data_IF_385382911709
#
_entry.id   IF_385382911709
#
_cell.length_a   1.000
_cell.length_b   1.000
_cell.length_c   1.000
_cell.angle_alpha   90.00
_cell.angle_beta   90.00
_cell.angle_gamma   90.00
#
_symmetry.space_group_name_H-M   'P 1'
#
loop_
_entity.id
_entity.type
_entity.pdbx_description
1 polymer ?
#
# COMPACT_ATOMS: atom_id res chain seq x y z
N UNK A 1 -34.80 39.22 37.28
CA UNK A 1 -35.98 38.65 37.73
C UNK A 1 -36.19 37.30 36.41
N UNK A 2 -35.92 36.53 35.87
CA UNK A 2 -35.86 35.36 36.65
C UNK A 2 -35.02 34.43 35.99
N UNK A 3 -33.70 33.93 36.37
CA UNK A 3 -32.74 32.52 36.36
C UNK A 3 -33.60 31.50 36.40
N UNK A 4 -33.49 30.52 35.28
CA UNK A 4 -33.98 29.03 35.45
C UNK A 4 -32.47 28.00 35.56
N UNK A 5 -31.90 27.93 36.26
CA UNK A 5 -30.74 26.73 36.62
C UNK A 5 -31.23 25.36 36.59
N UNK A 6 -31.17 24.45 35.39
CA UNK A 6 -31.00 23.22 35.32
C UNK A 6 -29.86 22.83 36.10
N UNK A 7 -30.40 21.97 37.34
CA UNK A 7 -28.98 21.21 37.87
C UNK A 7 -28.94 19.73 37.05
N UNK A 8 -27.69 19.69 37.02
CA UNK A 8 -26.63 18.59 36.65
C UNK A 8 -27.23 17.17 37.85
N UNK A 9 -27.98 16.07 37.30
CA UNK A 9 -28.38 14.86 37.90
C UNK A 9 -26.99 14.11 37.86
N UNK A 10 -26.14 13.79 38.66
CA UNK A 10 -25.56 13.05 38.96
C UNK A 10 -25.90 11.33 39.52
N UNK A 11 -26.01 10.34 38.99
CA UNK A 11 -26.31 9.09 39.04
C UNK A 11 -24.98 8.08 39.32
N UNK A 12 -25.04 7.51 40.36
CA UNK A 12 -23.93 6.73 41.02
C UNK A 12 -22.66 5.89 40.05
N UNK A 13 -21.43 5.46 40.71
CA UNK A 13 -20.98 4.43 39.92
C UNK A 13 -21.58 3.41 41.07
N UNK A 14 -21.38 1.98 40.26
CA UNK A 14 -21.57 0.66 40.75
C UNK A 14 -19.62 0.43 40.79
N UNK A 15 -19.15 0.11 41.89
CA UNK A 15 -17.75 -0.51 42.00
C UNK A 15 -18.43 -1.98 41.94
N UNK A 16 -17.69 -2.80 41.05
CA UNK A 16 -18.15 -3.79 40.75
C UNK A 16 -16.71 -4.66 40.06
N UNK A 17 -15.72 -4.80 40.82
CA UNK A 17 -14.56 -5.95 39.93
C UNK A 17 -14.49 -7.06 39.89
N UNK A 18 -14.97 -7.16 38.95
CA UNK A 18 -15.53 -8.51 37.65
C UNK A 18 -13.77 -8.76 36.72
N UNK A 19 -13.08 -9.12 37.46
CA UNK A 19 -11.83 -9.94 36.72
C UNK A 19 -12.17 -10.69 35.42
N UNK A 20 -11.93 -9.53 34.22
CA UNK A 20 -12.23 -10.69 32.87
C UNK A 20 -10.56 -11.10 32.24
N UNK A 21 -10.93 -12.47 31.75
CA UNK A 21 -9.29 -13.24 31.46
C UNK A 21 -8.97 -12.53 30.53
N UNK A 22 -6.86 -12.20 30.41
CA UNK A 22 -6.53 -11.88 29.40
C UNK A 22 -7.09 -11.68 28.18
N UNK A 23 -7.39 -10.38 27.33
CA UNK A 23 -7.01 -10.50 25.77
C UNK A 23 -5.58 -10.84 25.88
N UNK A 24 -4.94 -11.67 24.73
CA UNK A 24 -4.35 -11.45 23.65
C UNK A 24 -3.65 -10.44 23.23
N UNK A 25 -2.47 -10.21 23.67
CA UNK A 25 -1.38 -8.75 23.36
C UNK A 25 -0.46 -9.32 22.44
N UNK A 26 -0.53 -8.73 21.44
CA UNK A 26 0.13 -8.04 20.20
C UNK A 26 1.73 -9.10 20.57
N UNK A 27 2.28 -9.92 20.03
CA UNK A 27 3.03 -10.37 20.04
C UNK A 27 4.09 -9.23 18.87
N UNK A 28 4.75 -8.17 19.65
CA UNK A 28 5.95 -7.72 19.37
C UNK A 28 7.64 -8.51 19.60
N UNK A 29 8.29 -8.24 19.00
CA UNK A 29 9.84 -9.06 19.54
C UNK A 29 10.20 -8.42 20.47
N UNK A 30 9.67 -7.97 21.51
CA UNK A 30 10.63 -7.46 22.75
C UNK A 30 11.74 -8.04 23.38
N UNK A 31 12.01 -9.70 23.36
CA UNK A 31 12.55 -10.42 24.27
C UNK A 31 13.49 -10.25 23.44
N UNK A 32 14.05 -10.23 22.21
CA UNK A 32 15.42 -10.90 21.70
C UNK A 32 15.88 -9.35 21.14
N UNK A 33 15.56 -8.44 21.47
CA UNK A 33 16.49 -6.95 21.22
C UNK A 33 16.66 -6.78 22.47
N UNK A 34 16.55 -6.44 23.52
CA UNK A 34 16.68 -6.66 25.24
C UNK A 34 18.31 -7.67 25.37
N UNK A 35 18.02 -8.93 24.66
CA UNK A 35 19.03 -9.96 25.27
C UNK A 35 20.01 -10.06 24.49
N UNK A 36 20.00 -8.82 23.12
CA UNK A 36 21.03 -8.59 21.87
C UNK A 36 21.67 -7.24 22.46
N UNK A 37 21.01 -6.69 23.17
CA UNK A 37 21.86 -5.32 23.74
C UNK A 37 22.43 -5.67 24.96
N UNK A 38 21.86 -6.60 25.54
CA UNK A 38 22.56 -7.33 26.75
C UNK A 38 24.21 -7.65 26.45
N UNK A 39 23.80 -8.87 25.22
CA UNK A 39 25.07 -9.41 24.67
C UNK A 39 26.38 -8.18 24.37
N UNK A 40 25.86 -6.84 24.05
CA UNK A 40 26.95 -5.97 23.43
C UNK A 40 27.10 -5.16 24.81
N UNK A 41 26.55 -5.44 25.82
CA UNK A 41 26.86 -4.95 27.29
C UNK A 41 28.05 -5.59 27.76
N UNK A 42 28.14 -7.31 27.93
CA UNK A 42 28.90 -7.81 28.27
C UNK A 42 30.43 -7.84 27.45
N UNK A 43 30.19 -7.72 26.56
CA UNK A 43 31.78 -7.88 25.53
C UNK A 43 32.35 -6.63 25.70
N UNK A 44 31.01 -4.98 26.48
CA UNK A 44 32.05 -3.76 26.68
C UNK A 44 33.24 -4.59 27.94
N UNK A 45 32.45 -5.19 28.87
CA UNK A 45 33.74 -5.85 29.80
C UNK A 45 34.12 -6.46 29.63
N UNK A 46 34.33 -7.40 28.39
CA UNK A 46 35.26 -8.65 28.02
C UNK A 46 36.46 -7.78 27.55
N UNK A 47 37.12 -6.49 27.55
CA UNK A 47 38.12 -6.13 26.77
C UNK A 47 37.84 -6.21 25.61
N UNK A 48 36.83 -6.52 24.49
CA UNK A 48 36.88 -6.90 23.23
C UNK A 48 37.58 -5.52 22.18
N UNK A 49 36.67 -4.49 22.81
CA UNK A 49 36.84 -3.22 22.29
C UNK A 49 38.50 -2.97 21.99
N UNK A 50 39.11 -3.45 23.34
CA UNK A 50 40.74 -2.89 23.02
C UNK A 50 41.10 -3.40 22.07
N UNK A 51 40.81 -5.06 21.75
CA UNK A 51 41.29 -5.89 20.84
C UNK A 51 41.15 -5.28 19.54
N UNK A 52 39.85 -5.02 19.43
CA UNK A 52 39.30 -4.32 17.87
C UNK A 52 40.08 -3.18 17.54
N UNK A 53 40.17 -2.40 18.39
CA UNK A 53 41.00 -1.36 18.42
C UNK A 53 42.53 -1.41 18.05
N UNK A 54 43.12 -2.79 18.58
CA UNK A 54 44.67 -2.86 18.87
C UNK A 54 45.07 -3.64 16.78
N UNK A 55 43.92 -4.47 16.77
CA UNK A 55 44.18 -5.12 15.21
C UNK A 55 43.57 -3.91 14.67
N UNK A 56 43.37 -2.89 14.51
CA UNK A 56 43.56 -1.59 13.73
C UNK A 56 44.47 -0.90 13.80
N UNK A 57 45.16 -0.75 14.96
CA UNK A 57 46.65 -0.05 15.21
C UNK A 57 47.75 -0.52 14.48
N UNK A 58 47.45 -1.91 13.95
CA UNK A 58 48.91 -2.78 13.71
C UNK A 58 48.51 -3.00 12.25
N UNK A 59 47.05 -2.97 11.73
CA UNK A 59 46.47 -3.11 9.97
C UNK A 59 46.57 -4.66 10.05
N UNK A 60 46.03 -5.36 10.98
CA UNK A 60 45.76 -6.95 10.68
C UNK A 60 45.28 -7.29 9.88
N UNK A 61 45.46 -8.08 9.36
CA UNK A 61 44.53 -9.23 8.02
C UNK A 61 42.87 -8.96 9.04
N UNK A 62 41.93 -9.06 7.47
CA UNK A 62 40.68 -9.36 7.53
C UNK A 62 40.12 -10.23 8.18
N UNK A 63 40.95 -11.62 8.40
CA UNK A 63 40.95 -12.82 9.41
C UNK A 63 40.91 -12.82 11.00
N UNK A 64 42.26 -11.76 11.29
CA UNK A 64 42.16 -11.81 12.16
C UNK A 64 41.15 -11.31 12.96
N UNK A 65 40.61 -9.88 12.07
CA UNK A 65 39.36 -8.92 12.48
C UNK A 65 38.32 -10.02 12.59
N UNK A 66 37.97 -10.98 11.92
CA UNK A 66 36.90 -11.55 11.28
C UNK A 66 36.47 -12.60 12.72
N UNK A 67 38.07 -13.33 12.93
CA UNK A 67 37.98 -14.17 14.14
C UNK A 67 37.74 -13.32 15.01
N UNK A 68 38.48 -12.48 15.86
CA UNK A 68 37.82 -11.59 16.94
C UNK A 68 36.53 -11.30 17.56
N UNK A 69 35.63 -11.06 16.81
CA UNK A 69 34.25 -10.72 16.62
C UNK A 69 33.41 -12.16 15.84
N UNK A 70 34.01 -13.07 15.87
CA UNK A 70 33.52 -14.18 15.28
C UNK A 70 32.44 -14.36 16.53
N UNK A 71 32.87 -14.70 17.54
CA UNK A 71 32.56 -15.47 18.52
C UNK A 71 30.95 -14.87 19.10
N UNK A 72 30.98 -13.20 19.32
CA UNK A 72 30.17 -12.40 19.43
C UNK A 72 28.72 -12.49 18.82
N UNK A 73 29.37 -12.03 17.51
CA UNK A 73 28.65 -12.45 16.01
C UNK A 73 27.26 -13.76 15.95
N UNK A 74 28.54 -14.81 16.35
CA UNK A 74 27.33 -16.16 16.16
C UNK A 74 26.56 -16.61 17.60
N UNK A 75 26.60 -16.01 18.66
CA UNK A 75 25.76 -15.51 19.95
C UNK A 75 24.20 -14.48 19.19
N UNK A 76 24.98 -13.44 18.99
CA UNK A 76 23.63 -12.52 18.34
C UNK A 76 23.15 -12.93 17.21
N UNK A 77 23.58 -13.73 16.19
CA UNK A 77 23.20 -14.88 14.98
C UNK A 77 21.55 -15.53 15.88
N UNK A 78 22.58 -16.43 17.15
CA UNK A 78 22.03 -17.66 17.88
C UNK A 78 20.55 -16.95 18.61
N UNK A 79 20.89 -15.55 18.71
CA UNK A 79 19.40 -14.55 19.57
C UNK A 79 18.60 -14.26 18.47
N UNK A 80 18.85 -13.77 17.21
CA UNK A 80 17.90 -13.12 16.74
C UNK A 80 17.28 -14.81 15.37
N UNK A 81 18.15 -15.53 15.18
CA UNK A 81 17.02 -16.54 13.92
C UNK A 81 17.56 -17.92 14.68
N UNK A 82 18.09 -17.92 15.92
CA UNK A 82 18.12 -19.37 16.63
C UNK A 82 19.21 -20.25 15.62
N UNK A 83 20.06 -19.67 15.32
CA UNK A 83 21.38 -20.63 14.71
C UNK A 83 22.76 -19.87 14.34
N UNK A 84 23.89 -20.31 14.67
CA UNK A 84 24.86 -19.55 15.00
C UNK A 84 25.61 -20.41 13.35
N UNK A 85 25.15 -20.99 12.68
CA UNK A 85 25.72 -21.06 10.80
C UNK A 85 25.48 -20.14 10.11
N UNK A 86 25.39 -18.89 11.03
CA UNK A 86 25.11 -17.79 9.38
C UNK A 86 27.07 -17.21 9.58
N UNK A 87 27.40 -16.73 8.61
CA UNK A 87 28.56 -16.79 7.81
C UNK A 87 29.11 -15.46 8.61
N UNK A 88 29.97 -14.78 9.18
CA UNK A 88 30.24 -13.60 9.56
C UNK A 88 30.52 -12.49 8.87
N UNK A 89 30.14 -11.77 9.33
CA UNK A 89 30.08 -10.66 8.19
C UNK A 89 31.55 -10.29 7.62
N UNK A 90 31.22 -9.67 6.52
CA UNK A 90 33.08 -9.19 5.65
C UNK A 90 33.56 -8.22 6.77
N UNK A 91 34.43 -8.12 7.19
CA UNK A 91 35.38 -6.81 7.68
C UNK A 91 34.74 -5.22 7.36
N UNK A 92 34.91 -5.14 5.97
CA UNK A 92 34.29 -4.09 5.20
C UNK A 92 32.49 -4.17 4.88
N UNK A 93 31.42 -3.46 5.07
CA UNK A 93 31.30 -2.57 6.27
C UNK A 93 31.18 -2.95 7.89
N UNK A 94 31.40 -3.95 7.94
CA UNK A 94 30.88 -3.84 9.20
C UNK A 94 31.91 -3.59 10.36
N UNK A 95 32.85 -3.67 10.02
CA UNK A 95 33.76 -3.24 11.32
C UNK A 95 33.15 -2.05 11.77
N UNK A 96 33.39 -1.37 12.01
CA UNK A 96 32.44 0.36 12.26
C UNK A 96 31.58 -0.37 13.56
N UNK A 97 30.73 -0.90 12.81
CA UNK A 97 29.67 -1.67 13.67
C UNK A 97 29.87 -2.26 15.11
N UNK A 98 31.06 -3.21 14.92
CA UNK A 98 31.35 -4.02 15.93
C UNK A 98 32.19 -2.85 17.25
N UNK A 99 32.89 -2.26 16.99
CA UNK A 99 33.68 -0.98 17.76
C UNK A 99 32.62 -0.32 18.24
N UNK A 100 31.63 0.54 17.57
CA UNK A 100 30.89 1.11 17.98
C UNK A 100 30.34 0.33 19.04
N UNK A 101 29.41 -0.68 18.65
CA UNK A 101 28.77 -1.86 19.79
C UNK A 101 29.61 -1.72 20.95
N UNK A 102 30.44 -1.91 20.95
CA UNK A 102 31.38 -2.52 21.93
C UNK A 102 32.61 -1.52 22.24
N UNK A 103 32.37 -0.25 22.07
CA UNK A 103 32.71 1.26 23.21
C UNK A 103 32.22 1.32 24.18
N UNK A 104 32.96 1.35 25.44
CA UNK A 104 32.28 1.72 26.56
C UNK A 104 32.37 3.09 26.62
N UNK A 105 32.64 4.17 25.89
CA UNK A 105 31.98 5.59 26.21
C UNK A 105 31.02 5.48 25.28
N UNK A 106 30.50 5.47 24.46
CA UNK A 106 29.16 5.43 23.73
C UNK A 106 27.81 5.46 24.54
N UNK A 107 27.68 4.90 25.45
CA UNK A 107 26.76 4.83 26.18
C UNK A 107 27.05 6.36 27.10
N UNK A 108 28.00 7.04 27.46
CA UNK A 108 27.77 8.09 28.08
C UNK A 108 27.89 9.49 27.41
N UNK A 109 27.98 9.26 25.88
CA UNK A 109 27.63 10.53 25.08
C UNK A 109 26.06 10.45 24.54
N UNK A 110 25.38 11.62 24.32
CA UNK A 110 24.11 12.22 23.81
C UNK A 110 23.54 11.26 22.60
N UNK A 111 25.27 11.21 21.80
CA UNK A 111 24.51 11.22 20.92
C UNK A 111 25.03 9.39 20.36
N UNK A 112 25.95 8.53 21.19
CA UNK A 112 25.91 7.22 20.95
C UNK A 112 25.08 6.42 20.97
N UNK A 113 23.68 6.81 21.97
CA UNK A 113 22.55 5.35 21.83
C UNK A 113 21.77 5.27 20.32
N UNK A 114 21.96 6.13 19.40
CA UNK A 114 21.75 6.70 18.13
C UNK A 114 22.91 5.79 17.04
N UNK A 115 23.93 5.77 17.38
CA UNK A 115 24.89 5.30 16.93
C UNK A 115 25.11 3.51 17.07
N UNK A 116 24.68 3.47 17.93
CA UNK A 116 24.64 1.75 18.78
C UNK A 116 23.74 1.36 17.82
N UNK A 117 22.44 1.78 18.02
CA UNK A 117 21.17 1.80 17.27
C UNK A 117 21.38 1.58 15.76
N UNK A 118 21.84 1.91 15.41
CA UNK A 118 21.85 2.15 13.62
C UNK A 118 23.30 0.44 13.12
N UNK A 119 24.30 0.89 14.35
CA UNK A 119 25.15 -0.58 14.36
C UNK A 119 24.84 -1.72 14.44
N UNK A 120 23.63 -1.73 15.33
CA UNK A 120 22.58 -3.36 16.07
C UNK A 120 22.22 -3.33 14.82
N UNK A 121 20.71 -2.60 14.25
CA UNK A 121 19.79 -2.55 13.50
C UNK A 121 20.52 -3.35 11.70
N UNK A 122 22.08 -2.75 11.43
CA UNK A 122 22.86 -3.37 10.20
C UNK A 122 23.28 -4.62 10.68
N UNK A 123 23.82 -5.23 11.97
CA UNK A 123 24.12 -6.58 11.74
C UNK A 123 23.10 -7.26 12.09
N UNK A 124 21.59 -7.14 12.37
CA UNK A 124 20.33 -7.56 12.46
C UNK A 124 20.06 -7.65 11.16
N UNK A 125 19.90 -7.01 10.19
CA UNK A 125 19.99 -7.07 8.85
C UNK A 125 20.78 -8.04 8.08
N UNK A 126 21.89 -7.90 8.44
CA UNK A 126 22.78 -8.83 7.84
C UNK A 126 22.27 -10.02 8.30
N UNK A 127 22.12 -10.60 9.33
CA UNK A 127 22.11 -12.03 10.07
C UNK A 127 20.96 -12.64 9.37
N UNK A 128 19.81 -11.91 9.29
CA UNK A 128 18.02 -12.16 8.75
C UNK A 128 18.08 -12.43 6.87
N UNK A 129 18.82 -11.24 6.37
CA UNK A 129 19.69 -11.80 4.89
C UNK A 129 20.33 -12.62 4.59
N UNK A 130 21.12 -13.10 5.66
CA UNK A 130 21.97 -14.17 5.50
C UNK A 130 20.93 -15.57 5.99
N UNK A 131 20.33 -15.33 6.80
CA UNK A 131 19.77 -16.88 6.95
C UNK A 131 18.71 -16.43 6.27
N UNK A 132 17.92 -15.84 5.50
CA UNK A 132 17.23 -15.86 4.31
C UNK A 132 17.92 -16.48 2.73
N UNK A 133 19.49 -16.80 2.67
CA UNK A 133 20.16 -17.17 1.58
C UNK A 133 20.26 -19.14 2.02
N UNK A 134 20.25 -19.03 3.11
CA UNK A 134 20.42 -20.35 3.26
C UNK A 134 19.36 -21.60 3.21
N UNK A 135 19.16 -22.19 2.39
CA UNK A 135 18.48 -23.32 2.35
C UNK A 135 18.42 -24.39 3.21
N UNK A 136 17.14 -24.12 3.76
CA UNK A 136 16.81 -25.08 5.12
C UNK A 136 16.57 -26.21 4.85
N UNK A 137 17.06 -27.33 5.26
CA UNK A 137 16.64 -28.85 5.72
C UNK A 137 14.72 -28.84 5.64
N UNK A 138 14.60 -29.57 4.63
CA UNK A 138 13.58 -30.59 4.20
C UNK A 138 12.32 -30.35 5.41
N UNK A 139 11.57 -28.89 5.25
CA UNK A 139 10.03 -29.59 5.69
C UNK A 139 9.50 -29.51 4.41
N UNK A 140 8.70 -30.73 4.17
CA UNK A 140 7.80 -31.02 2.76
C UNK A 140 7.77 -30.45 2.03
N UNK A 141 8.31 -30.59 0.83
CA UNK A 141 8.12 -29.40 -0.67
C UNK A 141 8.01 -27.91 0.08
N UNK A 142 8.70 -27.00 -0.09
CA UNK A 142 8.39 -26.07 -0.57
C UNK A 142 8.16 -26.33 -2.14
N UNK A 143 7.10 -26.34 -2.55
CA UNK A 143 6.87 -26.24 -3.39
C UNK A 143 7.31 -24.84 -3.95
N UNK A 144 7.49 -24.68 -5.42
CA UNK A 144 8.01 -23.46 -5.88
C UNK A 144 6.90 -22.21 -5.40
N UNK A 145 7.12 -21.38 -4.82
CA UNK A 145 5.94 -20.49 -4.48
C UNK A 145 4.58 -20.36 -5.70
N UNK A 146 3.94 -21.12 -5.04
CA UNK A 146 2.92 -21.63 -6.46
C UNK A 146 2.94 -20.73 -7.46
N UNK A 147 3.15 -21.26 -8.71
CA UNK A 147 2.36 -21.07 -10.26
C UNK A 147 1.18 -20.10 -9.79
N UNK A 148 0.58 -19.40 -9.90
CA UNK A 148 -1.08 -19.16 -9.56
C UNK A 148 -1.65 -20.42 -9.99
N UNK A 149 -2.40 -21.00 -9.26
CA UNK A 149 -2.56 -22.20 -9.03
C UNK A 149 -4.10 -22.04 -10.22
N UNK A 150 -3.58 -23.21 -11.06
CA UNK A 150 -4.92 -23.14 -12.48
C UNK A 150 -6.43 -22.80 -12.18
N UNK A 151 -7.06 -23.58 -11.04
CA UNK A 151 -8.27 -23.10 -10.22
C UNK A 151 -8.41 -21.71 -10.10
N UNK A 152 -7.47 -20.42 -9.81
CA UNK A 152 -7.61 -19.33 -9.47
C UNK A 152 -8.01 -18.37 -10.95
N UNK A 153 -7.23 -19.35 -11.77
CA UNK A 153 -7.46 -18.21 -13.02
C UNK A 153 -8.68 -19.33 -13.60
N UNK A 154 -8.76 -19.79 -13.36
CA UNK A 154 -10.27 -20.85 -13.99
C UNK A 154 -11.46 -19.91 -12.84
N UNK A 155 -11.76 -20.13 -11.83
CA UNK A 155 -12.47 -19.18 -11.35
C UNK A 155 -12.41 -17.50 -11.36
N UNK A 156 -11.58 -16.46 -11.88
CA UNK A 156 -11.44 -15.32 -12.64
C UNK A 156 -12.02 -15.77 -13.77
N UNK A 157 -12.13 -16.78 -14.47
CA UNK A 157 -12.47 -17.28 -15.81
C UNK A 157 -14.22 -17.24 -15.81
N UNK A 158 -14.69 -17.83 -14.43
CA UNK A 158 -16.33 -18.03 -14.55
C UNK A 158 -16.92 -16.64 -14.68
N UNK A 159 -18.36 -16.98 -15.10
CA UNK A 159 -19.04 -16.03 -15.16
C UNK A 159 -19.68 -15.20 -13.87
N UNK A 160 -19.69 -13.73 -13.74
CA UNK A 160 -20.08 -13.03 -12.23
C UNK A 160 -21.20 -13.82 -11.99
N UNK A 161 -21.92 -13.24 -10.54
CA UNK A 161 -22.68 -14.19 -10.03
C UNK A 161 -23.31 -12.82 -8.93
N UNK A 162 -24.35 -12.23 -8.81
CA UNK A 162 -25.31 -11.25 -8.37
C UNK A 162 -24.93 -9.94 -9.07
N UNK A 163 -25.79 -9.10 -8.14
CA UNK A 163 -25.57 -7.59 -8.45
C UNK A 163 -24.81 -6.54 -7.60
N UNK A 164 -23.56 -7.31 -6.74
CA UNK A 164 -23.11 -6.32 -5.77
C UNK A 164 -22.04 -4.83 -7.06
N UNK A 165 -21.85 -5.62 -8.22
CA UNK A 165 -21.20 -4.11 -8.87
C UNK A 165 -21.91 -3.26 -9.48
N UNK A 166 -23.16 -3.60 -9.55
CA UNK A 166 -24.61 -2.39 -9.43
C UNK A 166 -24.39 -1.61 -8.36
N UNK A 167 -24.43 -2.38 -7.31
CA UNK A 167 -24.27 -1.21 -5.73
C UNK A 167 -23.31 -0.85 -5.76
N UNK A 168 -22.07 -1.31 -6.41
CA UNK A 168 -21.24 -0.92 -5.71
C UNK A 168 -20.81 0.52 -7.54
N UNK A 169 -21.69 0.34 -8.17
CA UNK A 169 -21.83 1.42 -8.81
C UNK A 169 -22.46 2.43 -8.43
N UNK A 170 -23.18 2.25 -7.77
CA UNK A 170 -24.69 3.01 -7.43
C UNK A 170 -24.03 3.85 -5.94
N UNK A 171 -23.26 3.18 -5.29
CA UNK A 171 -22.48 3.68 -4.14
C UNK A 171 -21.32 4.87 -4.16
N UNK A 172 -20.63 4.56 -5.37
CA UNK A 172 -19.26 5.28 -6.07
C UNK A 172 -20.42 6.76 -6.78
N UNK A 173 -21.36 6.45 -7.38
CA UNK A 173 -21.85 7.56 -8.02
C UNK A 173 -22.57 8.75 -7.13
N UNK A 174 -22.94 7.91 -5.89
CA UNK A 174 -23.28 9.00 -4.72
C UNK A 174 -22.40 9.26 -3.96
N UNK A 175 -21.02 8.60 -3.50
CA UNK A 175 -19.96 9.35 -3.09
C UNK A 175 -19.26 10.62 -4.02
N UNK A 176 -18.94 10.13 -5.85
CA UNK A 176 -19.09 11.44 -6.28
C UNK A 176 -20.07 13.01 -6.20
N UNK A 177 -21.21 12.23 -6.40
CA UNK A 177 -22.26 13.85 -6.02
C UNK A 177 -21.73 14.55 -4.76
N UNK A 178 -20.91 13.50 -3.64
CA UNK A 178 -21.03 14.46 -2.69
C UNK A 178 -19.72 14.61 -2.75
N UNK A 179 -18.76 14.77 -3.13
CA UNK A 179 -17.64 15.15 -3.31
C UNK A 179 -17.27 16.30 -4.15
N UNK A 180 -18.10 17.29 -4.83
CA UNK A 180 -17.63 18.24 -5.43
C UNK A 180 -17.44 19.28 -4.27
N UNK A 181 -16.07 19.84 -4.42
CA UNK A 181 -15.60 20.90 -3.96
C UNK A 181 -14.94 20.62 -2.40
N UNK A 182 -14.77 19.02 -2.29
CA UNK A 182 -13.97 18.64 -1.25
C UNK A 182 -12.73 17.87 -1.70
N UNK A 183 -11.92 18.77 -0.92
CA UNK A 183 -10.34 17.87 -0.92
C UNK A 183 -10.76 16.31 -0.54
N UNK A 184 -9.82 15.47 -1.11
CA UNK A 184 -10.13 14.58 -0.57
C UNK A 184 -11.32 13.02 -0.96
N UNK A 185 -12.27 13.68 -1.57
CA UNK A 185 -13.61 13.19 -1.34
C UNK A 185 -14.09 12.37 -2.82
N UNK A 186 -13.09 12.13 -3.54
CA UNK A 186 -13.29 12.12 -5.20
C UNK A 186 -12.06 10.41 -5.14
N UNK A 187 -11.99 9.97 -4.21
CA UNK A 187 -11.49 8.67 -3.51
C UNK A 187 -12.21 8.04 -2.85
N UNK A 188 -12.29 6.37 -2.78
CA UNK A 188 -12.70 6.00 -1.80
C UNK A 188 -11.93 4.39 -1.63
N UNK A 189 -11.70 3.62 -0.33
CA UNK A 189 -10.92 2.41 -0.03
C UNK A 189 -11.76 1.64 -0.21
N UNK A 190 -11.00 0.09 -0.20
CA UNK A 190 -11.64 -0.70 -0.19
C UNK A 190 -11.03 -2.18 0.59
N UNK A 191 -11.46 -2.42 1.55
CA UNK A 191 -10.43 -2.86 2.31
C UNK A 191 -10.95 -4.35 3.21
N UNK A 192 -10.49 -5.54 2.76
CA UNK A 192 -11.34 -6.83 3.04
C UNK A 192 -10.15 -7.98 2.54
N UNK A 193 -10.21 -8.73 3.38
CA UNK A 193 -9.18 -10.02 3.29
C UNK A 193 -8.94 -10.50 1.66
N UNK A 194 -7.60 -11.07 1.87
CA UNK A 194 -6.85 -11.55 0.46
C UNK A 194 -8.34 -12.68 -0.02
N UNK A 195 -8.47 -13.07 -1.43
CA UNK A 195 -9.01 -13.66 -1.65
C UNK A 195 -10.78 -13.26 -1.82
N UNK A 196 -11.28 -12.63 -1.07
CA UNK A 196 -12.81 -12.19 -1.16
C UNK A 196 -13.43 -11.69 -2.28
N UNK A 197 -12.59 -11.48 -3.70
CA UNK A 197 -13.61 -11.52 -4.63
C UNK A 197 -13.32 -9.61 -5.06
N UNK A 198 -12.59 -8.70 -4.29
CA UNK A 198 -12.41 -7.15 -4.37
C UNK A 198 -11.92 -7.17 -6.14
N UNK A 199 -10.79 -7.59 -6.57
CA UNK A 199 -10.80 -7.38 -7.63
C UNK A 199 -11.86 -8.05 -9.02
N UNK A 200 -12.19 -9.04 -8.26
CA UNK A 200 -13.49 -9.86 -9.44
C UNK A 200 -14.41 -8.95 -9.42
N UNK A 201 -15.12 -8.10 -8.29
CA UNK A 201 -15.98 -7.20 -7.96
C UNK A 201 -16.07 -6.09 -8.91
N UNK A 202 -14.34 -5.56 -9.11
CA UNK A 202 -14.68 -4.16 -9.73
C UNK A 202 -14.18 -4.28 -10.89
N UNK A 203 -12.84 -5.35 -11.40
CA UNK A 203 -13.22 -5.95 -12.69
C UNK A 203 -14.73 -6.07 -13.56
N UNK A 204 -15.53 -6.73 -12.84
CA UNK A 204 -16.98 -6.54 -13.38
C UNK A 204 -17.79 -5.27 -13.11
N UNK A 205 -17.15 -4.08 -12.50
CA UNK A 205 -17.84 -3.17 -12.62
C UNK A 205 -17.04 -2.33 -14.09
N UNK A 206 -15.91 -2.53 -14.22
CA UNK A 206 -15.19 -1.97 -15.91
C UNK A 206 -15.97 -2.39 -16.71
N UNK A 207 -16.80 -3.66 -16.81
CA UNK A 207 -17.88 -3.59 -17.93
C UNK A 207 -18.46 -2.68 -18.56
N UNK A 208 -19.30 -1.86 -17.38
CA UNK A 208 -20.20 -1.00 -17.41
C UNK A 208 -19.54 0.57 -16.94
N UNK A 209 -18.55 1.16 -16.43
CA UNK A 209 -17.52 2.19 -16.18
C UNK A 209 -16.68 2.02 -16.92
N UNK A 210 -15.82 3.55 -17.62
CA UNK A 210 -14.41 3.20 -17.98
C UNK A 210 -13.59 3.73 -16.97
N UNK A 211 -12.66 2.06 -16.71
CA UNK A 211 -11.83 2.26 -15.85
C UNK A 211 -10.64 1.92 -15.67
N UNK A 212 -9.41 2.58 -15.46
CA UNK A 212 -8.14 2.58 -15.67
C UNK A 212 -7.82 1.40 -14.78
N UNK A 213 -7.44 0.24 -14.14
CA UNK A 213 -6.86 -0.92 -14.10
C UNK A 213 -5.42 -0.83 -13.51
N UNK A 214 -4.72 -0.93 -12.06
CA UNK A 214 -3.54 -0.69 -12.14
C UNK A 214 -3.20 -1.76 -10.59
N UNK A 215 -2.69 -2.89 -11.09
CA UNK A 215 -2.48 -3.98 -9.99
C UNK A 215 -0.71 -3.99 -8.99
N UNK A 216 -1.04 -3.08 -8.43
CA UNK A 216 0.51 -3.05 -7.08
C UNK A 216 0.91 -3.93 -6.76
N UNK A 217 1.27 -5.02 -7.32
CA UNK A 217 2.06 -6.59 -7.21
C UNK A 217 3.93 -6.28 -6.95
N UNK A 218 4.16 -6.33 -6.24
CA UNK A 218 5.49 -6.77 -5.97
C UNK A 218 6.16 -7.80 -7.15
N UNK A 219 6.98 -7.82 -7.39
CA UNK A 219 7.80 -8.95 -8.71
C UNK A 219 7.51 -10.26 -7.71
N UNK A 220 7.78 -10.63 -6.62
CA UNK A 220 7.83 -11.45 -5.67
C UNK A 220 6.63 -12.38 -4.97
N UNK A 221 5.35 -11.27 -5.86
CA UNK A 221 4.37 -12.29 -5.23
C UNK A 221 3.71 -12.78 -6.37
N UNK A 222 4.16 -14.21 -6.61
CA UNK A 222 3.55 -14.88 -7.57
C UNK A 222 2.28 -15.63 -7.28
N UNK A 223 1.82 -15.80 -6.42
CA UNK A 223 0.46 -16.16 -5.74
C UNK A 223 -0.95 -15.36 -5.66
N UNK A 224 -0.59 -14.22 -6.13
CA UNK A 224 -1.80 -13.71 -6.21
C UNK A 224 -2.18 -13.19 -7.42
N UNK A 225 -3.18 -13.25 -7.88
CA UNK A 225 -4.25 -13.04 -9.10
C UNK A 225 -5.49 -11.98 -9.41
N UNK A 226 -5.61 -11.48 -10.44
CA UNK A 226 -5.07 -11.14 -11.52
C UNK A 226 -3.17 -10.84 -11.20
N UNK A 227 -2.43 -10.65 -12.16
CA UNK A 227 -1.16 -10.35 -11.96
C UNK A 227 -0.33 -9.12 -11.89
N UNK A 228 0.61 -9.02 -10.88
CA UNK A 228 0.94 -7.45 -11.01
C UNK A 228 1.25 -6.23 -12.31
N UNK A 229 1.55 -5.52 -12.52
CA UNK A 229 1.35 -4.34 -13.67
C UNK A 229 2.38 -4.16 -13.78
N UNK A 230 3.50 -4.15 -14.63
CA UNK A 230 4.60 -4.16 -15.30
C UNK A 230 5.00 -2.33 -15.78
N UNK A 231 6.13 -1.51 -16.19
CA UNK A 231 6.30 -0.90 -17.40
C UNK A 231 7.93 -0.86 -17.37
N UNK A 232 8.15 -0.52 -18.74
CA UNK A 232 9.64 -0.54 -19.01
C UNK A 232 10.26 -2.12 -18.38
N UNK A 233 9.83 -3.43 -18.28
CA UNK A 233 10.39 -4.29 -17.48
C UNK A 233 10.30 -4.44 -16.45
N UNK A 234 10.07 -3.31 -15.28
CA UNK A 234 10.21 -3.65 -13.29
C UNK A 234 8.43 -3.42 -13.58
N UNK A 235 7.97 -4.10 -11.80
CA UNK A 235 6.46 -3.67 -11.97
C UNK A 235 6.20 -2.61 -11.45
N UNK A 236 5.25 -2.05 -11.68
CA UNK A 236 4.54 -0.29 -12.05
C UNK A 236 4.74 0.05 -10.28
N UNK A 237 4.19 -1.01 -9.71
CA UNK A 237 4.40 -0.63 -7.68
C UNK A 237 5.61 -0.08 -7.91
N UNK A 238 7.11 -0.16 -8.68
CA UNK A 238 8.31 0.52 -7.80
C UNK A 238 8.13 1.53 -8.37
N UNK A 239 7.53 2.71 -9.63
CA UNK A 239 7.09 3.64 -9.97
C UNK A 239 6.96 4.66 -8.92
N UNK A 240 5.44 4.02 -8.34
CA UNK A 240 5.36 4.63 -6.81
C UNK A 240 5.83 4.58 -5.82
N UNK A 241 6.86 3.37 -5.08
CA UNK A 241 7.60 3.39 -4.34
C UNK A 241 9.08 3.63 -4.09
N UNK A 242 9.32 4.25 -5.22
CA UNK A 242 11.02 4.80 -5.52
C UNK A 242 10.82 5.57 -4.21
N UNK A 243 11.73 5.26 -3.64
CA UNK A 243 12.85 6.16 -2.10
C UNK A 243 13.65 7.22 -2.93
N UNK A 244 13.33 8.48 -2.44
CA UNK A 244 13.93 9.47 -3.49
C UNK A 244 14.74 10.30 -2.14
N UNK A 245 15.62 11.12 -2.56
CA UNK A 245 16.53 11.45 -1.56
C UNK A 245 16.13 12.30 -0.27
N UNK A 246 17.15 12.45 0.47
CA UNK A 246 16.79 13.68 2.08
C UNK A 246 15.96 14.69 1.32
N UNK A 247 16.08 15.20 0.30
CA UNK A 247 15.84 16.51 0.00
C UNK A 247 14.63 16.40 -1.06
N UNK A 248 14.08 15.25 -0.99
CA UNK A 248 13.23 15.41 -2.06
C UNK A 248 11.46 16.12 -1.18
N UNK A 249 11.40 16.69 -1.92
CA UNK A 249 10.11 17.78 -1.26
C UNK A 249 8.89 16.97 -2.07
N UNK A 250 7.65 16.79 -0.78
CA UNK A 250 6.18 15.95 -1.34
C UNK A 250 6.37 16.80 -2.70
N UNK A 251 5.77 17.92 -2.51
CA UNK A 251 5.42 18.87 -3.73
C UNK A 251 5.52 17.84 -5.10
N UNK A 252 7.36 17.85 -4.86
CA UNK A 252 7.45 16.52 -6.40
C UNK A 252 6.70 15.13 -6.90
N UNK A 253 6.88 14.92 -5.63
CA UNK A 253 6.81 13.24 -5.74
C UNK A 253 4.68 13.49 -6.53
N UNK A 254 4.32 14.32 -5.25
CA UNK A 254 2.40 14.60 -5.82
C UNK A 254 2.54 15.01 -7.22
N UNK A 255 3.01 15.91 -7.83
CA UNK A 255 2.98 16.05 -9.53
C UNK A 255 3.65 15.37 -10.66
N UNK A 256 4.69 13.92 -9.68
CA UNK A 256 5.02 13.31 -10.34
C UNK A 256 4.23 12.30 -10.96
N UNK A 257 3.42 11.89 -9.81
CA UNK A 257 1.97 11.05 -9.80
C UNK A 257 1.25 11.34 -10.52
N UNK A 258 0.62 13.13 -10.43
CA UNK A 258 -0.35 13.78 -11.03
C UNK A 258 0.37 13.35 -12.81
N UNK A 259 1.33 13.86 -13.10
CA UNK A 259 1.79 13.75 -14.49
C UNK A 259 1.76 12.18 -14.94
N UNK A 260 2.09 11.23 -14.10
CA UNK A 260 1.52 9.61 -14.28
C UNK A 260 0.52 9.74 -15.14
N UNK A 261 -0.74 9.81 -14.67
CA UNK A 261 -2.13 10.22 -13.90
C UNK A 261 -2.68 10.64 -15.61
N UNK A 262 -2.16 11.86 -16.05
CA UNK A 262 -2.41 12.66 -17.10
C UNK A 262 -1.95 11.86 -18.18
N UNK A 263 -0.87 11.90 -18.48
CA UNK A 263 -0.17 10.71 -19.62
C UNK A 263 -1.02 9.53 -19.52
N UNK A 264 -1.62 8.74 -18.65
CA UNK A 264 -2.73 7.88 -18.78
C UNK A 264 -4.01 8.19 -19.38
N UNK A 265 -4.38 9.56 -19.02
CA UNK A 265 -5.49 10.54 -19.56
C UNK A 265 -5.51 10.67 -20.90
N UNK A 266 -3.88 10.99 -21.89
CA UNK A 266 -3.62 11.31 -22.95
C UNK A 266 -4.19 10.03 -23.42
N UNK A 267 -3.07 9.09 -23.29
CA UNK A 267 -3.03 7.54 -23.96
C UNK A 267 -4.95 7.21 -23.96
N UNK A 268 -5.60 7.51 -23.37
CA UNK A 268 -6.87 7.31 -22.99
C UNK A 268 -7.54 8.10 -24.23
N UNK A 269 -6.85 9.54 -24.54
CA UNK A 269 -7.71 10.28 -25.82
C UNK A 269 -6.62 9.61 -27.00
N UNK A 270 -6.03 9.35 -27.42
CA UNK A 270 -5.58 8.95 -28.20
C UNK A 270 -6.52 7.75 -28.77
N UNK A 271 -6.98 6.59 -27.52
CA UNK A 271 -7.59 5.49 -28.23
C UNK A 271 -8.68 5.86 -28.72
N UNK A 272 -9.48 6.48 -28.05
CA UNK A 272 -10.88 7.12 -27.52
C UNK A 272 -11.15 8.09 -29.50
N UNK A 273 -10.25 8.83 -29.75
CA UNK A 273 -9.99 8.85 -31.28
C UNK A 273 -10.08 8.47 -32.34
N UNK A 274 -9.43 7.18 -32.15
CA UNK A 274 -9.01 5.89 -32.69
C UNK A 274 -10.24 4.84 -32.84
N UNK A 275 -10.54 5.10 -31.70
CA UNK A 275 -11.51 4.14 -31.27
C UNK A 275 -13.04 4.29 -32.10
N UNK A 276 -13.75 5.86 -31.90
CA UNK A 276 -14.57 6.57 -32.65
C UNK A 276 -14.46 6.91 -34.59
N UNK A 277 -13.45 6.61 -34.82
CA UNK A 277 -13.17 6.55 -35.66
C UNK A 277 -13.68 5.06 -36.70
N UNK A 278 -13.66 3.80 -36.01
CA UNK A 278 -13.78 2.99 -36.37
C UNK A 278 -15.75 2.52 -36.20
N UNK A 279 -16.11 3.43 -36.10
CA UNK A 279 -17.81 3.29 -36.39
C UNK A 279 -18.69 2.47 -35.05
N UNK A 280 -18.10 2.16 -33.68
CA UNK A 280 -18.72 1.61 -33.06
C UNK A 280 -19.56 2.96 -31.82
N UNK A 281 -20.64 2.10 -31.06
CA UNK A 281 -21.51 2.92 -31.00
C UNK A 281 -20.86 3.41 -29.00
N UNK A 282 -21.32 4.33 -28.72
CA UNK A 282 -20.47 4.79 -27.48
C UNK A 282 -21.09 4.07 -26.43
N UNK A 283 -22.01 3.48 -26.46
CA UNK A 283 -22.73 2.27 -24.89
C UNK A 283 -21.70 1.19 -24.71
N UNK A 284 -21.06 0.97 -25.72
CA UNK A 284 -19.94 -0.37 -25.43
C UNK A 284 -18.48 0.32 -24.99
N UNK A 285 -18.47 1.86 -24.94
CA UNK A 285 -16.86 2.31 -25.01
C UNK A 285 -15.97 1.51 -23.24
N UNK A 286 -16.67 1.30 -22.60
CA UNK A 286 -16.50 1.02 -21.29
C UNK A 286 -15.78 -0.41 -21.31
N UNK A 287 -16.38 -1.14 -22.00
CA UNK A 287 -16.43 -3.03 -22.62
C UNK A 287 -15.20 -3.00 -23.43
N UNK A 288 -15.11 -2.01 -24.65
CA UNK A 288 -14.16 -2.31 -25.49
C UNK A 288 -12.63 -1.76 -25.14
N UNK A 289 -12.92 -0.95 -24.44
CA UNK A 289 -11.48 -0.21 -23.38
C UNK A 289 -11.41 -1.54 -22.52
N UNK A 290 -12.18 -1.82 -21.64
CA UNK A 290 -11.02 -2.90 -20.70
C UNK A 290 -10.89 -4.41 -21.33
N UNK A 291 -11.36 -4.85 -22.73
CA UNK A 291 -10.89 -5.39 -24.30
C UNK A 291 -9.68 -5.17 -24.17
N UNK A 292 -9.97 -4.08 -24.68
CA UNK A 292 -8.38 -3.41 -25.60
C UNK A 292 -7.33 -3.36 -24.71
N UNK A 293 -7.42 -3.01 -22.94
CA UNK A 293 -6.38 -3.20 -22.42
C UNK A 293 -6.13 -4.50 -21.93
N UNK A 294 -7.13 -5.01 -21.58
CA UNK A 294 -6.77 -6.69 -21.58
C UNK A 294 -5.70 -7.10 -19.72
N UNK A 295 -5.77 -8.22 -19.80
CA UNK A 295 -4.90 -8.37 -18.48
C UNK A 295 -3.85 -8.17 -18.36
N UNK A 296 -3.19 -8.02 -17.06
CA UNK A 296 -1.53 -7.14 -16.60
C UNK A 296 -0.69 -8.19 -17.88
N UNK A 297 0.16 -7.60 -18.23
CA UNK A 297 0.88 -7.91 -19.46
C UNK A 297 0.74 -7.99 -20.75
N UNK A 298 -0.89 -7.70 -21.01
CA UNK A 298 -0.91 -7.53 -22.25
C UNK A 298 0.03 -6.16 -23.14
N UNK A 299 0.30 -6.53 -24.13
CA UNK A 299 1.34 -5.43 -24.67
C UNK A 299 0.85 -3.83 -24.96
N UNK A 300 -0.75 -3.39 -24.99
CA UNK A 300 -1.56 -2.55 -24.87
C UNK A 300 -1.36 -1.75 -23.10
N UNK A 301 -1.35 -2.31 -22.23
CA UNK A 301 -1.54 -2.18 -21.29
C UNK A 301 -0.33 -1.83 -20.66
N UNK A 302 0.68 -2.94 -21.12
CA UNK A 302 2.29 -2.25 -20.81
C UNK A 302 2.77 -1.25 -21.50
N UNK A 303 2.26 -0.55 -22.68
CA UNK A 303 2.73 0.67 -23.42
C UNK A 303 1.90 1.82 -22.69
N UNK A 304 1.11 1.35 -22.14
CA UNK A 304 0.28 2.61 -21.54
C UNK A 304 1.00 2.81 -20.29
N UNK A 305 1.39 1.88 -19.54
CA UNK A 305 2.11 2.19 -17.97
C UNK A 305 3.94 2.85 -18.44
N UNK A 306 4.12 1.77 -19.71
CA UNK A 306 5.57 2.86 -19.81
C UNK A 306 5.47 3.88 -20.58
N UNK A 307 4.79 4.24 -21.33
CA UNK A 307 4.84 5.78 -22.01
C UNK A 307 4.62 6.86 -20.26
N UNK A 308 3.11 6.30 -19.46
CA UNK A 308 3.09 7.11 -18.38
C UNK A 308 4.27 7.08 -17.28
N UNK A 309 4.93 6.04 -17.14
CA UNK A 309 6.27 6.29 -16.65
C UNK A 309 7.26 7.45 -16.60
N UNK A 310 7.27 7.45 -18.12
CA UNK A 310 8.42 8.23 -18.79
C UNK A 310 8.34 9.62 -18.24
N UNK A 311 9.70 10.09 -18.07
CA UNK A 311 9.78 11.81 -17.37
C UNK A 311 9.52 13.25 -17.98
N UNK A 312 9.65 12.32 -19.65
CA UNK A 312 9.22 13.35 -20.20
C UNK A 312 7.70 14.75 -20.24
N UNK A 313 7.70 15.15 -20.78
CA UNK A 313 7.16 16.31 -20.32
C UNK A 313 5.14 16.10 -21.20
N UNK A 314 4.29 16.23 -20.56
CA UNK A 314 3.11 16.33 -21.26
C UNK A 314 2.58 17.63 -21.82
N UNK A 315 2.38 17.42 -23.44
CA UNK A 315 2.02 18.24 -23.78
C UNK A 315 1.12 19.09 -23.23
N UNK A 316 1.22 20.90 -22.86
CA UNK A 316 0.40 21.85 -22.36
C UNK A 316 0.62 21.21 -20.75
N UNK A 317 1.56 20.60 -20.08
CA UNK A 317 1.94 20.22 -18.59
C UNK A 317 3.02 20.66 -18.37
N UNK A 318 4.46 21.61 -19.15
CA UNK A 318 5.75 21.02 -19.00
C UNK A 318 6.27 21.84 -18.27
N UNK A 319 5.41 22.48 -17.39
CA UNK A 319 5.95 23.49 -16.22
C UNK A 319 5.00 22.36 -14.74
N UNK A 320 4.87 21.20 -15.37
CA UNK A 320 4.33 20.75 -13.82
C UNK A 320 4.95 20.47 -12.83
N UNK A 321 6.61 20.05 -13.22
CA UNK A 321 7.34 19.81 -11.92
C UNK A 321 7.76 21.73 -11.30
N UNK A 322 7.68 22.76 -11.72
CA UNK A 322 8.07 23.96 -11.57
C UNK A 322 6.74 24.35 -10.66
N UNK A 323 7.94 24.44 -8.79
CA UNK A 323 7.33 24.97 -7.83
C UNK A 323 6.26 26.15 -8.43
N UNK A 324 6.76 27.32 -9.12
CA UNK A 324 5.89 28.64 -9.18
C UNK A 324 4.94 28.49 -9.86
N UNK A 325 4.17 27.19 -9.88
CA UNK A 325 2.81 27.13 -11.16
C UNK A 325 2.14 27.03 -9.51
N UNK A 326 0.91 27.66 -9.34
CA UNK A 326 0.01 27.79 -8.43
C UNK A 326 -1.03 26.48 -8.60
N UNK A 327 -1.51 26.52 -7.34
CA UNK A 327 -2.06 25.10 -7.25
C UNK A 327 -3.29 25.33 -8.11
N UNK A 328 -3.92 26.01 -7.84
CA UNK A 328 -5.76 26.45 -8.53
C UNK A 328 -5.48 26.95 -10.16
N UNK A 329 -4.13 27.44 -10.58
CA UNK A 329 -3.85 27.20 -11.89
C UNK A 329 -3.60 26.22 -13.03
N UNK A 330 -2.88 24.97 -11.79
CA UNK A 330 -2.50 24.31 -12.66
C UNK A 330 -4.11 23.20 -12.53
N UNK A 331 -4.45 23.05 -11.36
CA UNK A 331 -6.02 22.42 -11.04
C UNK A 331 -6.52 23.02 -12.30
N UNK A 332 -7.17 23.73 -12.41
CA UNK A 332 -7.73 24.17 -13.71
C UNK A 332 -7.47 23.71 -15.22
N UNK A 333 -6.38 23.97 -15.14
CA UNK A 333 -5.53 23.02 -16.69
C UNK A 333 -5.99 21.55 -16.50
N UNK A 334 -5.93 20.99 -15.48
CA UNK A 334 -5.83 19.46 -15.46
C UNK A 334 -7.59 18.87 -15.87
N UNK A 335 -8.29 20.14 -14.89
CA UNK A 335 -9.80 20.00 -15.12
C UNK A 335 -10.13 19.93 -16.70
N UNK A 336 -9.77 21.06 -17.18
CA UNK A 336 -10.13 21.57 -18.62
C UNK A 336 -9.55 20.27 -20.15
N UNK A 337 -8.70 19.77 -19.13
CA UNK A 337 -8.20 18.51 -20.32
C UNK A 337 -8.88 17.53 -19.59
N UNK A 338 -9.18 16.74 -19.02
CA UNK A 338 -10.07 15.55 -18.65
C UNK A 338 -11.24 16.13 -18.68
N UNK A 339 -11.68 16.80 -18.81
CA UNK A 339 -13.08 17.70 -19.62
C UNK A 339 -12.86 17.27 -20.61
N UNK A 340 -12.70 17.50 -21.25
CA UNK A 340 -12.01 16.95 -22.99
C UNK A 340 -12.37 15.65 -23.23
N UNK A 341 -11.14 15.11 -22.41
CA UNK A 341 -11.46 13.94 -22.64
C UNK A 341 -12.44 13.07 -22.79
N UNK A 342 -13.23 13.39 -21.02
CA UNK A 342 -14.54 12.88 -20.78
C UNK A 342 -15.30 13.00 -21.55
N UNK A 343 -15.88 14.38 -21.91
CA UNK A 343 -16.78 14.61 -23.52
C UNK A 343 -16.76 13.56 -24.76
N UNK A 344 -15.41 12.95 -24.67
CA UNK A 344 -15.69 12.19 -25.77
C UNK A 344 -15.76 10.55 -25.65
N UNK A 345 -16.05 10.85 -24.14
CA UNK A 345 -15.95 8.79 -23.80
C UNK A 345 -18.08 8.93 -23.57
N UNK A 346 -18.11 9.92 -22.93
CA UNK A 346 -19.24 10.16 -22.55
C UNK A 346 -20.14 11.82 -22.93
N UNK A 347 -20.58 11.87 -23.94
CA UNK A 347 -21.15 13.41 -24.33
C UNK A 347 -22.05 13.83 -23.66
N UNK A 348 -23.21 13.10 -23.43
CA UNK A 348 -24.38 13.28 -22.32
C UNK A 348 -23.85 13.18 -20.72
N UNK A 349 -22.95 13.02 -20.34
CA UNK A 349 -22.24 13.23 -18.83
C UNK A 349 -23.46 14.35 -17.76
N UNK A 350 -23.66 13.68 -16.90
CA UNK A 350 -24.35 14.17 -16.15
C UNK A 350 -23.36 14.67 -14.94
N UNK A 351 -23.48 15.83 -14.06
CA UNK A 351 -22.37 15.94 -12.90
C UNK A 351 -22.37 15.30 -11.67
N UNK A 352 -23.40 13.66 -11.98
CA UNK A 352 -24.29 13.16 -10.69
C UNK A 352 -23.01 11.25 -11.00
N UNK A 353 -22.06 11.39 -12.00
CA UNK A 353 -21.47 10.13 -12.10
C UNK A 353 -20.40 10.38 -12.33
N UNK A 354 -19.07 9.67 -12.34
CA UNK A 354 -17.86 9.55 -12.29
C UNK A 354 -17.54 9.10 -13.91
N UNK A 355 -17.30 9.64 -15.28
CA UNK A 355 -17.01 8.85 -16.10
C UNK A 355 -15.68 8.04 -16.50
N UNK A 356 -14.01 8.57 -15.38
CA UNK A 356 -12.73 7.65 -15.55
C UNK A 356 -12.89 7.65 -13.98
N UNK A 357 -12.72 6.20 -14.21
CA UNK A 357 -12.24 5.60 -12.81
C UNK A 357 -10.98 4.62 -12.41
N UNK A 358 -10.01 5.40 -12.08
CA UNK A 358 -8.96 4.74 -11.64
C UNK A 358 -9.07 3.79 -10.37
N UNK A 359 -8.72 2.58 -10.17
CA UNK A 359 -8.30 1.52 -9.39
C UNK A 359 -7.14 1.27 -9.45
N UNK A 360 -6.60 0.96 -8.11
CA UNK A 360 -5.59 0.41 -7.43
C UNK A 360 -5.47 -0.91 -6.64
N UNK A 361 -5.31 -1.90 -7.21
CA UNK A 361 -5.32 -2.97 -6.76
C UNK A 361 -3.91 -3.10 -5.93
N UNK A 362 -3.98 -4.37 -4.56
CA UNK A 362 -3.06 -4.74 -3.71
C UNK A 362 -2.42 -2.63 -3.30
N UNK A 363 -3.14 -1.85 -3.16
CA UNK A 363 -2.52 -0.67 -2.90
C UNK A 363 -2.01 -0.05 -1.42
N UNK A 364 -2.14 -1.75 -0.40
CA UNK A 364 -1.48 -1.45 0.84
C UNK A 364 0.26 -1.40 0.63
N UNK A 365 0.60 -1.70 -0.22
CA UNK A 365 1.95 -1.51 -0.59
C UNK A 365 2.39 0.11 -0.43
N UNK A 366 1.60 0.54 -1.31
CA UNK A 366 1.53 2.69 -1.03
C UNK A 366 1.59 3.23 0.10
N UNK A 367 1.10 2.34 0.99
CA UNK A 367 0.40 2.79 2.59
C UNK A 367 2.36 2.71 3.49
N UNK A 368 2.82 1.50 3.13
CA UNK A 368 4.14 0.90 3.50
C UNK A 368 5.47 1.89 3.53
N UNK A 369 5.22 2.55 2.00
CA UNK A 369 6.49 3.12 1.57
C UNK A 369 6.59 4.50 1.70
N UNK A 370 6.94 5.09 2.55
CA UNK A 370 7.71 6.59 2.84
C UNK A 370 8.59 7.12 1.54
N UNK A 371 8.09 8.59 0.53
CA UNK A 371 8.33 9.09 -0.79
C UNK A 371 9.03 10.08 -0.11
N UNK A 372 8.55 10.25 0.49
CA UNK A 372 8.98 12.26 0.61
C UNK A 372 9.76 12.29 2.20
N UNK A 373 10.82 13.24 2.06
CA UNK A 373 11.72 12.86 3.45
C UNK A 373 10.97 14.28 4.31
N UNK A 374 10.63 15.52 3.79
CA UNK A 374 9.57 16.32 4.45
C UNK A 374 8.71 17.32 4.08
N UNK A 375 7.87 17.28 4.48
CA UNK A 375 6.90 16.03 5.73
C UNK A 375 7.44 14.56 5.50
N UNK A 376 7.45 13.36 6.09
CA UNK A 376 7.60 12.76 5.83
C UNK A 376 6.19 11.97 4.91
N UNK A 377 5.96 11.02 4.28
CA UNK A 377 5.09 10.79 3.76
C UNK A 377 4.75 9.99 3.10
N UNK A 378 3.98 9.12 2.85
CA UNK A 378 3.89 7.57 1.99
C UNK A 378 3.43 7.43 0.66
N UNK A 379 3.43 6.82 -0.22
CA UNK A 379 3.32 6.74 -1.83
C UNK A 379 1.55 6.65 -1.22
N UNK A 380 0.90 6.71 -0.66
CA UNK A 380 -0.42 6.68 -0.93
C UNK A 380 -0.84 8.20 -0.42
N UNK A 381 -0.43 8.86 0.33
CA UNK A 381 -0.55 9.89 0.77
C UNK A 381 0.11 10.81 -0.36
N UNK A 382 1.12 10.95 -0.96
CA UNK A 382 1.58 11.93 -2.32
C UNK A 382 0.15 11.26 -3.43
N UNK A 383 -0.06 9.87 -3.59
CA UNK A 383 -0.88 9.68 -4.49
C UNK A 383 -2.59 10.31 -4.53
N UNK A 384 -2.73 10.22 -3.63
CA UNK A 384 -4.37 10.47 -3.19
C UNK A 384 -3.80 12.08 -3.00
N UNK A 385 -2.74 13.45 -2.66
CA UNK A 385 -2.69 14.72 -3.16
C UNK A 385 -3.02 14.74 -4.33
N UNK A 386 -1.77 13.77 -5.20
CA UNK A 386 -2.68 14.04 -6.71
C UNK A 386 -3.85 13.95 -7.37
N UNK A 387 -4.61 12.93 -6.59
CA UNK A 387 -5.88 13.32 -7.18
C UNK A 387 -6.65 14.42 -6.58
N UNK A 388 -6.65 15.35 -5.90
CA UNK A 388 -6.44 16.69 -5.10
C UNK A 388 -6.97 17.63 -6.45
N UNK A 389 -5.71 17.73 -6.80
CA UNK A 389 -5.69 18.08 -8.65
C UNK A 389 -7.03 17.93 -9.65
N UNK A 390 -7.25 16.79 -9.45
CA UNK A 390 -8.77 16.20 -10.12
C UNK A 390 -9.72 16.29 -9.69
N UNK A 391 -9.66 17.24 -8.44
CA UNK A 391 -11.12 17.58 -7.97
C UNK A 391 -11.96 18.59 -8.84
N UNK A 392 -13.73 17.91 -8.73
CA UNK A 392 -14.27 18.76 -9.82
C UNK A 392 -14.43 18.19 -11.31
N UNK A 393 -13.03 17.54 -11.72
CA UNK A 393 -13.43 16.51 -12.88
C UNK A 393 -14.02 15.23 -12.61
N UNK A 394 -14.93 14.77 -14.20
CA UNK A 394 -15.11 13.68 -13.97
C UNK A 394 -14.32 12.21 -13.43
N UNK A 395 -13.58 12.21 -12.64
CA UNK A 395 -12.52 10.96 -12.32
C UNK A 395 -12.75 10.67 -10.45
N UNK A 396 -13.05 9.69 -10.71
CA UNK A 396 -12.87 8.85 -9.23
C UNK A 396 -11.59 8.14 -9.09
N UNK A 397 -11.61 7.53 -7.87
CA UNK A 397 -10.67 6.44 -7.58
C UNK A 397 -11.19 5.40 -6.53
N UNK A 398 -10.41 4.24 -6.71
CA UNK A 398 -10.95 3.06 -5.77
C UNK A 398 -9.17 2.70 -5.55
N UNK A 399 -9.02 2.46 -4.14
CA UNK A 399 -7.93 1.76 -3.89
C UNK A 399 -8.10 0.58 -2.92
N UNK A 400 -7.88 -0.44 -3.42
CA UNK A 400 -8.12 -2.10 -2.92
C UNK A 400 -7.01 -2.80 -2.25
N UNK A 401 -7.16 -2.75 -0.97
CA UNK A 401 -6.18 -3.71 0.27
C UNK A 401 -6.75 -4.45 0.45
N UNK A 402 -5.99 -5.21 0.64
CA UNK A 402 -6.11 -6.61 2.16
C UNK A 402 -5.37 -6.58 3.24
N UNK A 403 -5.05 -5.30 3.88
CA UNK A 403 -4.34 -4.52 4.91
C UNK A 403 -5.20 -3.89 5.55
N UNK A 404 -5.85 -4.93 6.67
CA UNK A 404 -6.95 -4.35 7.88
C UNK A 404 -6.61 -3.71 8.92
N UNK A 405 -4.99 -2.20 8.32
CA UNK A 405 -5.29 -1.45 9.15
C UNK A 405 -5.64 -0.39 8.91
N UNK A 406 -7.32 0.00 8.90
CA UNK A 406 -8.24 1.43 8.58
C UNK A 406 -7.28 2.45 8.88
N UNK A 407 -6.04 3.19 9.80
CA UNK A 407 -5.63 4.07 10.04
C UNK A 407 -4.38 4.13 9.15
N UNK A 408 -4.38 3.48 8.65
CA UNK A 408 -2.89 3.86 7.10
C UNK A 408 -3.91 3.95 6.26
N UNK A 409 -4.86 3.74 5.90
CA UNK A 409 -6.08 4.03 4.83
C UNK A 409 -7.30 5.09 5.01
N UNK A 410 -7.18 5.51 6.15
CA UNK A 410 -8.36 6.49 6.65
C UNK A 410 -8.12 7.27 8.08
N UNK A 411 -7.01 7.87 7.99
CA UNK A 411 -6.63 8.40 9.34
C UNK A 411 -7.27 9.37 9.10
N UNK A 412 -7.61 10.03 10.25
CA UNK A 412 -8.31 11.18 10.73
C UNK A 412 -7.27 12.74 10.46
N UNK A 413 -8.52 13.67 9.33
CA UNK A 413 -7.82 14.98 8.70
C UNK A 413 -6.65 15.77 9.35
N UNK A 414 -6.73 15.93 10.96
CA UNK A 414 -5.72 16.41 12.12
C UNK A 414 -4.59 16.19 11.61
N UNK A 415 -4.05 14.98 11.59
CA UNK A 415 -2.76 14.72 11.37
C UNK A 415 -2.29 14.08 9.77
N UNK A 416 -3.30 13.59 8.96
CA UNK A 416 -2.72 12.46 7.63
C UNK A 416 -2.70 13.66 6.74
N UNK A 417 -3.81 14.78 6.31
CA UNK A 417 -3.88 15.83 5.83
C UNK A 417 -3.37 17.61 6.25
N UNK A 418 -2.26 17.76 5.56
CA UNK A 418 -2.38 18.75 6.14
C UNK A 418 -2.89 19.52 5.34
N UNK A 419 -3.47 20.62 6.15
CA UNK A 419 -4.32 21.81 6.02
C UNK A 419 -3.15 22.84 5.37
N UNK A 420 -3.16 22.72 4.13
CA UNK A 420 -2.36 23.54 2.77
C UNK A 420 -3.37 24.50 2.27
N UNK A 421 -3.30 25.60 1.82
CA UNK A 421 -3.97 26.78 1.41
C UNK A 421 -5.42 26.43 1.09
N UNK A 422 -6.36 25.25 0.96
CA UNK A 422 -7.67 24.86 1.37
C UNK A 422 -8.21 25.15 2.70
N UNK A 423 -7.71 25.70 4.18
CA UNK A 423 -7.99 25.74 5.31
C UNK A 423 -8.65 27.24 5.24
N UNK A 424 -9.03 27.90 4.25
CA UNK A 424 -9.96 29.23 4.88
C UNK A 424 -11.43 28.44 5.19
N UNK A 425 -11.21 29.06 6.51
CA UNK A 425 -13.06 29.16 6.88
C UNK A 425 -13.89 27.60 7.19
N UNK A 426 -13.18 26.84 7.71
CA UNK A 426 -14.64 26.05 8.26
C UNK A 426 -13.92 25.41 9.54
N UNK A 427 -15.23 26.12 10.38
CA UNK A 427 -15.46 25.99 11.98
C UNK A 427 -16.38 24.80 12.12
N UNK A 428 -15.50 23.41 11.81
CA UNK A 428 -16.23 22.61 11.56
C UNK A 428 -15.35 21.17 11.20
N UNK A 429 -14.76 20.68 11.94
CA UNK A 429 -13.89 19.29 11.80
C UNK A 429 -15.04 17.84 11.03
N UNK A 430 -15.57 17.85 9.69
CA UNK A 430 -15.70 17.16 8.87
C UNK A 430 -14.95 16.42 8.68
N UNK A 431 -14.07 15.47 8.98
CA UNK A 431 -13.69 14.02 7.99
C UNK A 431 -14.28 14.16 6.30
N UNK A 432 -13.61 15.30 5.58
CA UNK A 432 -14.32 14.67 4.17
C UNK A 432 -13.77 13.74 3.00
N UNK A 433 -13.55 12.46 3.84
CA UNK A 433 -13.42 11.19 3.65
C UNK A 433 -14.43 10.41 3.28
N UNK A 434 -14.69 9.79 1.69
CA UNK A 434 -15.17 8.47 1.91
C UNK A 434 -15.52 7.66 2.98
N UNK A 435 -16.21 7.00 3.51
CA UNK A 435 -15.99 5.83 4.24
C UNK A 435 -16.06 4.59 3.46
N UNK A 436 -14.92 4.13 4.10
CA UNK A 436 -14.23 2.58 2.98
C UNK A 436 -15.12 1.29 2.87
N UNK A 437 -15.47 0.55 2.10
CA UNK A 437 -16.03 -0.56 2.10
C UNK A 437 -15.07 -1.81 3.06
N UNK A 438 -15.50 -2.27 3.71
CA UNK A 438 -14.78 -3.04 4.95
C UNK A 438 -15.40 -4.63 4.55
N UNK A 439 -16.52 -4.41 4.07
CA UNK A 439 -17.46 -5.78 3.78
C UNK A 439 -18.16 -5.61 2.22
N UNK A 440 -17.62 -6.64 1.44
CA UNK A 440 -18.14 -6.68 0.05
C UNK A 440 -18.94 -8.23 -0.04
N UNK A 441 -20.22 -8.25 -0.71
CA UNK A 441 -20.64 -9.75 -0.66
C UNK A 441 -19.51 -10.85 -2.25
N UNK A 442 -19.56 -12.02 -2.08
CA UNK A 442 -18.52 -12.81 -2.39
C UNK A 442 -19.65 -12.95 -4.28
N UNK A 443 -19.08 -13.16 -5.27
CA UNK A 443 -18.79 -13.03 -6.49
C UNK A 443 -19.72 -14.65 -6.84
N UNK A 444 -19.55 -15.38 -6.19
CA UNK A 444 -19.60 -17.12 -6.60
C UNK A 444 -20.43 -17.20 -6.60
N UNK A 445 -21.67 -17.37 -5.48
CA UNK A 445 -23.07 -17.98 -5.19
C UNK A 445 -24.37 -17.56 -5.35
N UNK A 446 -25.03 -18.55 -6.11
CA UNK A 446 -25.85 -18.41 -7.22
C UNK A 446 -27.44 -18.72 -5.82
N UNK A 447 -27.01 -19.22 -4.79
CA UNK A 447 -28.71 -19.11 -4.40
C UNK A 447 -28.70 -18.30 -3.74
N UNK A 448 -30.11 -17.77 -3.29
CA UNK A 448 -30.47 -16.92 -2.53
C UNK A 448 -30.22 -16.96 -1.08
N UNK A 449 -29.46 -17.62 -0.43
CA UNK A 449 -29.32 -17.91 0.59
C UNK A 449 -27.83 -19.00 0.98
N UNK A 450 -27.12 -18.37 1.87
CA UNK A 450 -25.97 -19.49 2.08
C UNK A 450 -25.97 -20.32 2.60
N UNK A 451 -27.10 -20.46 3.85
CA UNK A 451 -27.80 -21.33 4.67
C UNK A 451 -29.06 -21.47 4.64
N UNK A 452 -30.12 -22.42 4.76
CA UNK A 452 -31.39 -22.67 4.98
C UNK A 452 -31.51 -23.45 6.17
N UNK A 453 -31.86 -23.19 7.13
CA UNK A 453 -32.26 -23.33 8.54
C UNK A 453 -32.62 -24.86 8.52
N UNK A 454 -32.62 -26.34 9.86
CA UNK A 454 -32.65 -27.57 9.30
C UNK A 454 -32.16 -28.30 8.25
N UNK A 455 -31.57 -27.92 7.11
CA UNK A 455 -31.78 -28.48 5.83
C UNK A 455 -29.89 -29.07 5.78
N UNK A 456 -29.20 -28.57 6.72
CA UNK A 456 -27.89 -28.85 6.17
C UNK A 456 -27.01 -29.94 7.28
N UNK A 457 -26.70 -31.20 6.93
CA UNK A 457 -25.93 -32.16 8.44
C UNK A 457 -25.12 -31.45 8.23
N UNK A 458 -24.39 -32.06 9.63
CA UNK A 458 -23.00 -31.75 9.92
C UNK A 458 -22.15 -32.11 9.56
N UNK A 459 -22.25 -33.34 8.70
CA UNK A 459 -21.37 -33.72 7.80
C UNK A 459 -21.13 -33.03 6.83
N UNK A 460 -22.49 -32.33 5.99
CA UNK A 460 -22.59 -31.46 5.02
C UNK A 460 -21.62 -30.02 5.40
N UNK A 461 -21.72 -29.80 6.70
CA UNK A 461 -21.14 -28.64 7.07
C UNK A 461 -19.83 -28.57 7.21
N UNK A 462 -18.92 -29.99 7.63
CA UNK A 462 -17.64 -29.63 7.55
C UNK A 462 -17.09 -29.84 5.88
N UNK A 463 -17.89 -30.19 4.81
CA UNK A 463 -17.42 -30.78 3.53
C UNK A 463 -16.34 -29.41 3.62
N UNK A 464 -15.32 -29.14 2.56
CA UNK A 464 -14.83 -28.17 1.80
C UNK A 464 -15.90 -27.46 0.93
N UNK A 465 -16.59 -28.10 0.08
CA UNK A 465 -17.87 -27.60 -0.68
C UNK A 465 -18.93 -26.41 0.11
N UNK A 466 -19.32 -26.90 1.19
CA UNK A 466 -19.77 -26.02 2.43
C UNK A 466 -19.28 -24.92 2.89
N UNK A 467 -18.10 -25.05 3.23
CA UNK A 467 -17.48 -24.13 4.08
C UNK A 467 -16.92 -23.23 2.94
N UNK A 468 -16.94 -23.96 1.42
CA UNK A 468 -16.59 -22.23 0.21
C UNK A 468 -17.73 -21.92 -0.02
N UNK A 469 -18.92 -21.87 0.58
CA UNK A 469 -20.01 -20.94 0.54
C UNK A 469 -19.88 -19.98 1.34
N UNK A 470 -19.15 -19.84 2.30
CA UNK A 470 -18.69 -18.53 3.25
C UNK A 470 -17.32 -18.02 3.29
N UNK A 471 -16.59 -18.25 2.19
CA UNK A 471 -15.62 -17.53 1.52
C UNK A 471 -14.61 -18.55 0.89
N UNK A 472 -13.58 -18.70 0.62
CA UNK A 472 -12.39 -19.45 -0.16
C UNK A 472 -11.79 -20.27 0.90
N UNK A 473 -12.01 -21.89 0.87
CA UNK A 473 -10.67 -22.19 1.10
C UNK A 473 -9.86 -22.32 0.46
N UNK A 474 -8.75 -20.98 0.84
CA UNK A 474 -7.74 -21.29 -0.23
C UNK A 474 -6.66 -21.63 0.45
#
# INVERSE_FOLDING_TARGET
MSGQSFKRFRSPEPQGSVKRPNQEQDSQPVPQLEKAQELFREARESKLYNELRDLIRRRASPQEFQACYSSIFKELAQIIVGRDDIPVPPLHPYCMNFLDLCNPNLEREEWGNGMMKLSMDSLIKYIKTEDEKKPTLQTPASNPEPAIKESVKTAWKTAYVGNAHELLKGAMNAMYQNSFEKPYANFCAIIQGSGTGKSRLVDKVADSVFMIPMVLRPTGGRSGFPQGDMADGQPLLRFFCTKTTKETLELHVQRRYLLFLLKIIAFVDNWINLWKRSGLGIERVAADWKEYLGPPFSPERLKMYTTAIDPSPLRGFEDISDERVEFDHLRNRVKIFIDSVSKKIEPAHTDTQPVIVFYFDEAHHLSKTTVSAEPNRTAYQCLCKAFTYMMNAPIFALFLSTYSRLSETVSSSRNFWFPGPMSSNSEGSNDNMNTPFVELPFDAWKEPSLVIEGTHSAQEICSLKFMARFGRPL
#
